data_IF_047901702284
#
_entry.id   IF_047901702284
#
_cell.length_a   1.000
_cell.length_b   1.000
_cell.length_c   1.000
_cell.angle_alpha   90.00
_cell.angle_beta   90.00
_cell.angle_gamma   90.00
#
_symmetry.space_group_name_H-M   'P 1'
#
loop_
_entity.id
_entity.type
_entity.pdbx_description
1 polymer ?
#
# COMPACT_ATOMS: atom_id res chain seq x y z
N UNK A 1 -23.20 0.20 -28.11
CA UNK A 1 -24.47 0.74 -26.70
C UNK A 1 -25.56 1.38 -27.25
N UNK A 2 -27.03 1.52 -27.68
CA UNK A 2 -27.43 2.47 -27.73
C UNK A 2 -29.06 2.14 -27.23
N UNK A 3 -29.17 0.97 -27.09
CA UNK A 3 -30.36 0.91 -26.42
C UNK A 3 -30.81 0.90 -24.84
N UNK A 4 -29.12 0.57 -24.18
CA UNK A 4 -29.54 0.97 -23.10
C UNK A 4 -29.47 2.36 -22.26
N UNK A 5 -28.80 3.44 -22.65
CA UNK A 5 -29.07 4.23 -22.20
C UNK A 5 -30.18 5.03 -22.08
N UNK A 6 -31.29 4.92 -22.79
CA UNK A 6 -32.81 4.73 -21.98
C UNK A 6 -33.60 4.51 -21.06
N UNK A 7 -32.95 3.61 -20.95
CA UNK A 7 -33.61 2.87 -19.58
C UNK A 7 -33.44 3.17 -18.13
N UNK A 8 -32.29 4.27 -17.94
CA UNK A 8 -32.08 4.92 -16.48
C UNK A 8 -32.41 6.13 -16.88
N UNK A 9 -32.48 6.85 -17.98
CA UNK A 9 -32.87 8.08 -17.71
C UNK A 9 -33.84 8.73 -16.91
N UNK A 10 -34.80 8.21 -16.59
CA UNK A 10 -36.03 9.14 -15.55
C UNK A 10 -36.45 7.75 -14.74
N UNK A 11 -36.21 7.71 -13.75
CA UNK A 11 -35.88 6.58 -12.24
C UNK A 11 -36.57 7.07 -11.32
N UNK A 12 -37.24 8.30 -11.32
CA UNK A 12 -37.62 9.23 -10.08
C UNK A 12 -38.73 8.63 -9.19
N UNK A 13 -39.54 7.42 -9.68
CA UNK A 13 -40.15 6.50 -9.20
C UNK A 13 -40.15 5.13 -9.42
N UNK A 14 -38.89 4.77 -9.26
CA UNK A 14 -38.43 3.51 -9.83
C UNK A 14 -38.13 2.50 -8.46
N UNK A 15 -38.81 1.38 -8.24
CA UNK A 15 -38.31 0.65 -6.97
C UNK A 15 -37.12 -0.29 -6.77
N UNK A 16 -36.81 0.06 -5.92
CA UNK A 16 -34.85 -0.47 -5.19
C UNK A 16 -34.80 -2.03 -6.26
N UNK A 17 -35.80 -2.88 -6.32
CA UNK A 17 -35.36 -4.40 -6.84
C UNK A 17 -35.05 -3.96 -8.28
N UNK A 18 -36.44 -2.77 -9.08
CA UNK A 18 -36.59 -2.86 -10.48
C UNK A 18 -35.26 -2.13 -10.61
N UNK A 19 -34.83 -1.13 -10.06
CA UNK A 19 -33.27 -0.59 -10.34
C UNK A 19 -32.36 -1.41 -10.20
N UNK A 20 -32.38 -2.45 -9.53
CA UNK A 20 -31.04 -3.42 -9.17
C UNK A 20 -30.96 -4.79 -10.26
N UNK A 21 -32.61 -4.69 -10.87
CA UNK A 21 -32.68 -5.89 -12.12
C UNK A 21 -31.86 -4.87 -12.98
N UNK A 22 -31.94 -3.76 -13.61
CA UNK A 22 -31.92 -2.83 -14.36
C UNK A 22 -30.30 -2.57 -14.77
N UNK A 23 -29.58 -2.41 -13.22
CA UNK A 23 -28.58 -2.47 -13.05
C UNK A 23 -27.65 -4.20 -13.22
N UNK A 24 -28.60 -5.38 -13.41
CA UNK A 24 -27.87 -6.54 -13.69
C UNK A 24 -27.95 -6.41 -15.50
N UNK A 25 -29.39 -5.99 -15.85
CA UNK A 25 -30.18 -6.38 -17.21
C UNK A 25 -28.25 -5.65 -17.91
N UNK A 26 -28.16 -4.16 -17.63
CA UNK A 26 -26.96 -3.69 -18.22
C UNK A 26 -25.37 -4.09 -17.94
N UNK A 27 -25.67 -4.98 -16.82
CA UNK A 27 -24.19 -5.13 -16.43
C UNK A 27 -23.80 -6.69 -17.39
N UNK A 28 -25.15 -7.67 -17.73
CA UNK A 28 -25.02 -8.97 -18.56
C UNK A 28 -25.01 -8.47 -19.99
N UNK A 29 -25.77 -7.50 -20.20
CA UNK A 29 -25.62 -7.07 -21.96
C UNK A 29 -24.19 -6.07 -22.20
N UNK A 30 -23.83 -5.93 -21.36
CA UNK A 30 -22.76 -5.08 -21.56
C UNK A 30 -21.22 -5.84 -22.23
N UNK A 31 -20.87 -5.19 -23.41
CA UNK A 31 -20.31 -6.03 -24.86
C UNK A 31 -18.68 -5.42 -23.87
N UNK A 32 -18.35 -5.04 -23.26
CA UNK A 32 -16.81 -4.29 -22.45
C UNK A 32 -16.44 -5.42 -21.56
N UNK A 33 -15.17 -5.11 -21.22
CA UNK A 33 -14.61 -5.57 -19.94
C UNK A 33 -14.71 -5.22 -18.77
N UNK A 34 -15.23 -6.37 -17.68
CA UNK A 34 -15.87 -5.58 -16.62
C UNK A 34 -15.73 -4.73 -15.85
N UNK A 35 -14.38 -4.22 -15.79
CA UNK A 35 -13.76 -3.07 -15.45
C UNK A 35 -14.47 -1.94 -16.05
N UNK A 36 -14.84 -1.79 -17.00
CA UNK A 36 -14.80 -0.74 -18.03
C UNK A 36 -16.94 -0.66 -18.05
N UNK A 37 -17.36 -1.91 -17.55
CA UNK A 37 -18.93 -2.18 -17.43
C UNK A 37 -19.19 -1.15 -16.23
N UNK A 38 -18.61 -1.63 -15.13
CA UNK A 38 -18.61 -1.44 -13.38
C UNK A 38 -18.32 0.62 -13.44
N UNK A 39 -17.31 0.82 -14.11
CA UNK A 39 -17.07 2.00 -14.50
C UNK A 39 -18.64 3.10 -14.96
N UNK A 40 -19.06 2.58 -15.84
CA UNK A 40 -20.00 3.04 -16.83
C UNK A 40 -21.36 3.03 -15.70
N UNK A 41 -21.85 2.04 -14.90
CA UNK A 41 -22.84 1.62 -13.89
C UNK A 41 -22.50 2.46 -12.47
N UNK A 42 -21.42 2.50 -12.47
CA UNK A 42 -21.08 3.84 -11.77
C UNK A 42 -21.61 4.72 -11.86
N UNK A 43 -21.44 5.49 -13.05
CA UNK A 43 -22.00 6.68 -13.08
C UNK A 43 -22.99 6.98 -13.30
N UNK A 44 -23.52 5.66 -14.20
CA UNK A 44 -25.15 5.64 -14.11
C UNK A 44 -25.61 5.95 -12.72
N UNK A 45 -25.67 4.85 -11.95
CA UNK A 45 -25.94 4.99 -10.30
C UNK A 45 -25.84 6.75 -9.84
N UNK A 46 -24.93 6.66 -9.57
CA UNK A 46 -24.29 8.10 -9.72
C UNK A 46 -25.25 9.66 -10.37
N UNK A 47 -25.64 8.97 -11.37
CA UNK A 47 -26.26 10.60 -12.22
C UNK A 47 -27.70 10.28 -11.63
N UNK A 48 -28.12 8.91 -11.68
CA UNK A 48 -29.60 8.84 -10.63
C UNK A 48 -29.56 8.86 -9.68
N UNK A 49 -29.11 8.77 -8.51
CA UNK A 49 -28.96 9.67 -7.68
C UNK A 49 -29.44 11.15 -7.00
N UNK A 50 -29.00 11.57 -8.35
CA UNK A 50 -29.46 13.20 -8.99
C UNK A 50 -30.17 13.10 -9.25
N UNK A 51 -31.12 12.46 -9.65
CA UNK A 51 -32.63 12.66 -10.09
C UNK A 51 -33.53 12.64 -9.09
N UNK A 52 -32.87 12.79 -7.86
CA UNK A 52 -33.57 12.44 -6.69
C UNK A 52 -34.84 11.57 -6.68
N UNK A 53 -34.54 10.08 -6.25
CA UNK A 53 -34.94 8.90 -6.33
C UNK A 53 -36.03 9.26 -4.90
N UNK A 54 -37.20 8.61 -4.93
CA UNK A 54 -38.24 8.80 -3.77
C UNK A 54 -37.79 7.48 -3.18
N UNK A 55 -38.27 7.49 -1.79
CA UNK A 55 -37.97 8.57 -1.00
C UNK A 55 -37.13 9.68 -0.54
N UNK A 56 -35.78 9.61 -1.55
CA UNK A 56 -34.54 10.04 -1.10
C UNK A 56 -33.43 9.57 -1.46
N UNK A 57 -32.36 9.59 -1.98
CA UNK A 57 -31.32 9.14 -2.33
C UNK A 57 -30.78 7.83 -1.39
N UNK A 58 -30.17 8.50 -0.16
CA UNK A 58 -29.75 7.98 0.61
C UNK A 58 -30.95 6.37 1.32
N UNK A 59 -32.13 7.13 1.11
CA UNK A 59 -33.01 5.92 1.67
C UNK A 59 -33.11 4.94 0.80
N UNK A 60 -33.35 5.49 -0.63
CA UNK A 60 -33.20 4.44 -1.96
C UNK A 60 -32.40 3.03 -1.57
N UNK A 61 -30.89 3.66 -1.21
CA UNK A 61 -29.48 2.72 -1.62
C UNK A 61 -30.03 1.93 -0.33
N UNK A 62 -29.96 2.36 1.12
CA UNK A 62 -30.47 1.71 1.72
C UNK A 62 -31.39 0.56 1.80
N UNK A 63 -32.40 0.49 1.12
CA UNK A 63 -33.65 -0.23 1.07
C UNK A 63 -32.96 -1.03 -0.40
N UNK A 64 -31.79 -0.47 -1.19
CA UNK A 64 -31.23 -1.48 -2.39
C UNK A 64 -30.65 -2.35 -1.67
N UNK A 65 -29.73 -2.39 -0.87
CA UNK A 65 -29.05 -2.95 0.16
C UNK A 65 -29.84 -3.73 1.16
N UNK A 66 -30.73 -3.93 1.50
CA UNK A 66 -31.75 -4.73 2.04
C UNK A 66 -32.19 -5.54 0.41
N UNK A 67 -32.39 -5.34 -0.31
CA UNK A 67 -32.74 -6.44 -1.44
C UNK A 67 -32.01 -7.06 -2.16
N UNK A 68 -30.48 -6.54 -2.29
CA UNK A 68 -29.56 -7.17 -2.66
C UNK A 68 -28.63 -8.50 -2.71
N UNK A 69 -28.78 -8.90 -1.22
CA UNK A 69 -28.94 -10.28 -1.25
C UNK A 69 -29.39 -11.58 -2.21
N UNK A 70 -30.72 -11.14 -2.91
CA UNK A 70 -31.54 -11.98 -3.53
C UNK A 70 -31.08 -12.17 -5.30
N UNK A 71 -30.07 -10.34 -5.38
CA UNK A 71 -28.92 -11.19 -6.93
C UNK A 71 -27.86 -12.06 -6.98
N UNK A 72 -27.57 -12.49 -5.73
CA UNK A 72 -26.64 -13.69 -5.60
C UNK A 72 -25.16 -13.02 -5.96
N UNK A 73 -24.50 -13.82 -6.48
CA UNK A 73 -23.32 -13.54 -7.46
C UNK A 73 -22.96 -12.14 -7.66
N UNK A 74 -24.00 -11.33 -7.88
CA UNK A 74 -23.68 -9.77 -8.35
C UNK A 74 -24.06 -9.08 -6.77
N UNK A 75 -24.31 -9.58 -5.75
CA UNK A 75 -24.20 -8.99 -4.43
C UNK A 75 -23.75 -8.25 -4.00
N UNK A 76 -21.97 -8.73 -4.63
CA UNK A 76 -20.99 -8.11 -3.53
C UNK A 76 -20.85 -6.44 -4.22
N UNK A 77 -20.12 -7.21 -5.68
CA UNK A 77 -19.96 -6.03 -6.87
C UNK A 77 -21.10 -4.65 -6.71
N UNK A 78 -22.21 -5.31 -6.55
CA UNK A 78 -23.44 -3.99 -6.82
C UNK A 78 -23.23 -3.50 -5.75
N UNK A 79 -23.09 -4.10 -4.45
CA UNK A 79 -22.61 -3.58 -3.11
C UNK A 79 -21.88 -2.04 -2.77
N UNK A 80 -20.86 -2.32 -3.64
CA UNK A 80 -19.54 -1.67 -3.79
C UNK A 80 -19.95 -0.54 -4.68
N UNK A 81 -20.73 -1.19 -5.30
CA UNK A 81 -21.18 0.04 -6.96
C UNK A 81 -21.98 1.19 -6.33
N UNK A 82 -23.02 0.69 -5.50
CA UNK A 82 -24.42 1.92 -4.78
C UNK A 82 -24.00 2.12 -3.48
N UNK A 83 -22.67 1.85 -3.13
CA UNK A 83 -22.31 2.78 -1.51
C UNK A 83 -21.33 3.54 -2.12
N UNK A 84 -20.38 3.21 -3.53
CA UNK A 84 -19.64 4.13 -3.91
C UNK A 84 -19.91 5.37 -4.73
N UNK A 85 -21.12 5.02 -5.00
CA UNK A 85 -22.15 6.36 -5.86
C UNK A 85 -22.59 7.27 -4.67
N UNK A 86 -23.10 6.46 -3.68
CA UNK A 86 -23.92 7.41 -2.97
C UNK A 86 -22.67 8.27 -2.04
N UNK A 87 -21.60 7.39 -1.75
CA UNK A 87 -20.26 8.46 -0.91
C UNK A 87 -20.31 9.36 -1.62
N UNK A 88 -20.04 9.59 -2.93
CA UNK A 88 -19.46 10.26 -4.23
C UNK A 88 -20.60 11.37 -4.29
N UNK A 89 -21.97 10.96 -3.96
CA UNK A 89 -22.93 11.78 -3.48
C UNK A 89 -22.93 12.79 -2.74
N UNK A 90 -22.94 12.16 -1.72
CA UNK A 90 -22.51 13.14 -0.31
C UNK A 90 -22.05 13.67 0.27
N UNK A 91 -20.60 13.97 -0.89
CA UNK A 91 -19.55 14.00 -0.69
C UNK A 91 -19.91 15.47 -1.22
N UNK A 92 -20.67 15.54 -2.42
CA UNK A 92 -20.75 16.64 -3.46
C UNK A 92 -21.59 18.03 -2.25
N UNK A 93 -22.33 18.19 -1.37
CA UNK A 93 -23.45 18.49 -0.58
C UNK A 93 -24.37 18.32 -0.49
N UNK A 94 -24.30 17.43 -1.20
CA UNK A 94 -26.32 17.15 -1.37
C UNK A 94 -26.96 16.69 0.03
N UNK A 95 -27.13 17.25 1.01
CA UNK A 95 -27.41 16.55 2.14
C UNK A 95 -28.47 15.69 2.42
N UNK A 96 -28.18 14.82 3.54
CA UNK A 96 -29.42 13.51 3.55
C UNK A 96 -30.76 13.80 3.72
N UNK A 97 -31.75 14.04 2.99
CA UNK A 97 -32.92 14.50 3.78
C UNK A 97 -33.20 13.21 4.05
N UNK A 98 -33.76 13.55 5.35
CA UNK A 98 -34.35 12.08 6.42
C UNK A 98 -33.35 11.68 6.36
N UNK A 99 -31.98 12.34 6.94
CA UNK A 99 -30.37 11.57 7.99
C UNK A 99 -31.27 10.55 8.76
N UNK A 100 -32.13 10.99 9.94
CA UNK A 100 -32.50 10.31 10.78
C UNK A 100 -32.95 8.72 10.39
N UNK A 101 -33.87 8.86 9.49
CA UNK A 101 -34.94 7.55 8.46
C UNK A 101 -33.72 7.18 7.82
N UNK A 102 -32.26 7.53 7.11
CA UNK A 102 -31.79 6.57 7.21
C UNK A 102 -30.80 5.89 7.31
N UNK A 103 -30.10 6.71 8.65
CA UNK A 103 -29.35 6.26 9.72
C UNK A 103 -30.29 4.94 10.40
N UNK A 104 -31.70 5.11 11.12
CA UNK A 104 -32.23 3.54 11.45
C UNK A 104 -32.14 2.70 10.23
N UNK A 105 -32.76 3.08 9.60
CA UNK A 105 -32.79 1.97 8.20
C UNK A 105 -31.26 1.03 8.05
N UNK A 106 -30.08 1.88 7.98
CA UNK A 106 -28.74 1.26 7.64
C UNK A 106 -28.37 0.54 9.17
N UNK A 107 -29.07 1.41 10.16
CA UNK A 107 -28.72 0.02 11.21
C UNK A 107 -29.78 -0.96 11.60
N UNK A 108 -31.16 -0.90 10.96
CA UNK A 108 -31.56 -2.13 11.06
C UNK A 108 -31.08 -3.30 9.91
N UNK A 109 -30.48 -2.71 9.23
CA UNK A 109 -29.66 -2.95 7.57
C UNK A 109 -28.49 -4.01 8.62
N UNK A 110 -27.78 -3.34 9.08
CA UNK A 110 -27.07 -4.20 10.09
C UNK A 110 -27.60 -5.50 11.33
N UNK A 111 -28.21 -4.63 11.93
CA UNK A 111 -28.61 -5.98 12.85
C UNK A 111 -29.08 -7.14 12.19
N UNK A 112 -29.92 -7.00 11.48
CA UNK A 112 -30.17 -8.03 10.03
C UNK A 112 -29.13 -8.96 9.68
N UNK A 113 -27.79 -8.17 9.45
CA UNK A 113 -26.33 -9.18 8.99
C UNK A 113 -26.26 -9.50 10.25
N UNK A 114 -26.27 -9.17 11.34
CA UNK A 114 -25.50 -9.49 12.37
C UNK A 114 -26.28 -10.92 13.55
N UNK A 115 -27.70 -10.36 13.16
CA UNK A 115 -28.28 -11.57 13.53
C UNK A 115 -28.43 -12.87 12.49
N UNK A 116 -27.82 -12.84 11.47
CA UNK A 116 -27.84 -13.56 10.06
C UNK A 116 -29.29 -13.75 9.10
N UNK A 117 -29.81 -12.97 9.64
CA UNK A 117 -30.92 -12.89 8.35
C UNK A 117 -31.00 -12.40 7.62
N UNK A 118 -29.81 -11.71 6.76
CA UNK A 118 -29.29 -11.19 5.23
C UNK A 118 -28.13 -11.23 5.75
N UNK A 119 -27.28 -11.85 4.37
CA UNK A 119 -26.15 -12.43 3.90
C UNK A 119 -25.45 -11.05 3.07
N UNK A 120 -24.40 -10.30 3.87
CA UNK A 120 -23.68 -9.41 2.98
C UNK A 120 -22.11 -10.22 3.25
N UNK A 121 -21.30 -9.20 2.98
CA UNK A 121 -19.90 -9.54 3.10
C UNK A 121 -19.55 -8.79 4.03
N UNK A 122 -18.82 -9.34 4.73
CA UNK A 122 -18.40 -8.33 6.10
C UNK A 122 -17.52 -7.01 5.48
N UNK A 123 -16.88 -7.00 4.47
CA UNK A 123 -16.47 -5.68 3.48
C UNK A 123 -17.00 -5.01 3.29
N UNK A 124 -18.61 -5.10 2.97
CA UNK A 124 -19.53 -4.13 2.61
C UNK A 124 -20.06 -3.57 4.15
N UNK A 125 -20.84 -4.45 5.04
CA UNK A 125 -21.17 -4.30 6.41
C UNK A 125 -20.26 -2.75 7.09
N UNK A 126 -19.12 -2.80 6.57
CA UNK A 126 -17.88 -2.18 7.70
C UNK A 126 -18.28 -0.94 6.49
N UNK A 127 -18.62 -1.08 5.28
CA UNK A 127 -18.84 0.08 4.15
C UNK A 127 -20.25 1.14 4.44
N UNK A 128 -20.95 0.25 4.76
CA UNK A 128 -22.43 0.77 5.19
C UNK A 128 -22.60 1.43 6.60
N UNK A 129 -21.69 1.07 7.33
CA UNK A 129 -21.80 1.55 8.79
C UNK A 129 -20.97 3.00 8.75
N UNK A 130 -19.67 3.37 7.76
CA UNK A 130 -19.62 4.39 7.56
C UNK A 130 -20.01 5.18 6.17
N UNK A 131 -20.30 4.99 5.49
CA UNK A 131 -21.36 5.82 4.67
C UNK A 131 -22.72 6.63 4.91
N UNK A 132 -23.30 5.63 5.70
CA UNK A 132 -24.23 6.02 6.85
C UNK A 132 -24.07 6.57 7.92
N UNK A 133 -23.44 6.55 8.57
CA UNK A 133 -22.59 7.38 9.95
C UNK A 133 -23.52 6.67 10.98
N UNK A 134 -23.65 5.68 10.83
CA UNK A 134 -24.44 4.67 11.99
C UNK A 134 -23.65 4.64 13.48
N UNK A 135 -23.95 5.09 14.42
CA UNK A 135 -23.47 4.89 15.47
C UNK A 135 -24.57 3.98 16.33
N UNK A 136 -23.80 4.31 17.30
CA UNK A 136 -24.21 2.44 18.53
C UNK A 136 -25.73 3.05 19.22
N UNK A 137 -26.10 4.69 19.12
CA UNK A 137 -27.61 5.00 19.61
C UNK A 137 -28.65 5.02 18.21
N UNK A 138 -28.30 4.74 17.02
CA UNK A 138 -28.35 4.13 15.62
C UNK A 138 -29.04 2.94 16.06
N UNK A 139 -27.88 2.20 16.60
CA UNK A 139 -28.46 0.46 16.54
C UNK A 139 -29.06 0.28 17.73
N UNK A 140 -29.69 1.21 18.78
CA UNK A 140 -30.10 0.90 19.85
C UNK A 140 -32.06 1.43 19.15
N UNK A 141 -31.55 2.41 19.04
CA UNK A 141 -32.99 2.93 18.28
C UNK A 141 -33.38 1.85 17.12
N UNK A 142 -33.46 1.26 16.67
CA UNK A 142 -33.43 0.15 16.01
C UNK A 142 -34.08 -0.92 16.51
N UNK A 143 -33.15 -1.24 17.68
CA UNK A 143 -33.29 -2.54 17.96
C UNK A 143 -34.75 -2.63 19.32
N UNK A 144 -35.44 -1.41 19.83
CA UNK A 144 -36.45 -1.22 19.96
C UNK A 144 -37.70 -0.32 19.50
N UNK A 145 -37.80 -0.11 18.04
CA UNK A 145 -38.51 0.59 16.93
C UNK A 145 -39.25 2.19 18.31
N UNK A 146 -38.00 2.86 18.29
CA UNK A 146 -38.60 3.97 18.05
C UNK A 146 -40.16 4.71 19.02
N UNK A 147 -40.04 3.79 20.32
CA UNK A 147 -40.99 5.09 21.37
C UNK A 147 -40.91 4.87 22.88
N UNK A 148 -39.72 3.78 23.33
CA UNK A 148 -39.65 3.71 24.59
C UNK A 148 -38.15 4.88 25.31
N UNK A 149 -38.58 5.72 25.85
CA UNK A 149 -37.84 6.72 26.72
C UNK A 149 -37.39 5.76 27.44
N UNK A 150 -36.34 5.69 27.64
CA UNK A 150 -35.36 5.08 29.04
C UNK A 150 -34.13 4.21 28.71
N UNK A 151 -33.80 3.67 27.29
CA UNK A 151 -33.14 2.78 27.49
C UNK A 151 -31.42 3.28 26.92
N UNK A 152 -30.67 2.74 27.95
CA UNK A 152 -29.13 3.04 27.82
C UNK A 152 -28.57 2.27 26.73
N UNK A 153 -27.51 2.70 26.04
CA UNK A 153 -26.47 2.61 24.97
C UNK A 153 -25.94 1.18 25.39
N UNK A 154 -25.77 0.66 26.64
CA UNK A 154 -24.86 -0.81 26.95
C UNK A 154 -25.71 -1.56 25.93
N UNK A 155 -27.06 -1.85 25.11
CA UNK A 155 -27.31 -2.68 25.34
C UNK A 155 -26.81 -2.92 23.98
N UNK A 156 -26.54 -1.67 22.71
CA UNK A 156 -26.28 -2.07 21.84
C UNK A 156 -24.74 -2.38 21.53
N UNK A 157 -23.86 -1.80 22.58
CA UNK A 157 -22.54 -1.72 22.54
C UNK A 157 -22.35 -3.47 22.88
N UNK A 158 -23.11 -3.84 23.45
CA UNK A 158 -22.90 -5.81 24.14
C UNK A 158 -23.18 -6.32 23.11
N UNK A 159 -24.33 -5.94 22.17
CA UNK A 159 -24.23 -6.74 20.75
C UNK A 159 -23.44 -6.70 19.95
N UNK A 160 -22.90 -5.60 19.53
CA UNK A 160 -21.74 -5.14 18.75
C UNK A 160 -20.48 -6.03 19.35
N UNK A 161 -19.94 -5.78 20.65
CA UNK A 161 -18.88 -6.38 21.22
C UNK A 161 -18.75 -7.88 20.99
N UNK A 162 -20.18 -8.93 21.43
CA UNK A 162 -20.85 -10.27 21.30
C UNK A 162 -20.53 -10.35 19.61
N UNK A 163 -20.75 -9.39 18.53
CA UNK A 163 -20.41 -9.86 16.99
C UNK A 163 -19.28 -9.96 17.02
N UNK A 164 -18.50 -8.83 17.28
CA UNK A 164 -16.91 -8.59 17.06
C UNK A 164 -15.76 -10.20 17.82
N UNK A 165 -16.46 -10.34 19.08
CA UNK A 165 -15.70 -12.05 19.17
C UNK A 165 -16.11 -12.77 18.68
N UNK A 166 -17.60 -12.58 17.72
CA UNK A 166 -17.27 -13.99 17.02
C UNK A 166 -16.52 -13.89 15.36
N UNK A 167 -16.61 -12.56 14.80
CA UNK A 167 -15.21 -12.27 13.94
C UNK A 167 -13.85 -12.54 14.74
N UNK A 168 -13.52 -12.65 15.64
CA UNK A 168 -12.58 -12.61 16.04
C UNK A 168 -11.88 -14.26 16.12
N UNK A 169 -13.26 -15.00 16.50
CA UNK A 169 -13.06 -16.53 16.57
C UNK A 169 -13.00 -16.90 15.63
N UNK A 170 -13.50 -16.26 14.39
CA UNK A 170 -13.45 -16.81 13.05
C UNK A 170 -12.26 -15.98 12.48
N UNK A 171 -11.28 -15.77 12.95
CA UNK A 171 -9.88 -14.99 12.19
C UNK A 171 -10.13 -13.85 11.04
N UNK A 172 -11.55 -13.23 11.68
CA UNK A 172 -12.37 -11.92 10.44
C UNK A 172 -11.53 -10.83 10.95
N UNK A 173 -10.07 -10.59 11.25
CA UNK A 173 -9.55 -9.59 12.57
C UNK A 173 -9.67 -8.24 12.07
N UNK A 174 -9.39 -7.70 10.64
CA UNK A 174 -9.53 -6.32 9.99
C UNK A 174 -11.13 -6.09 9.56
N UNK A 175 -12.04 -7.00 9.89
CA UNK A 175 -13.36 -6.67 10.36
C UNK A 175 -13.70 -6.18 11.66
N UNK A 176 -13.01 -7.08 12.29
CA UNK A 176 -13.42 -6.55 13.88
C UNK A 176 -12.65 -5.49 14.17
N UNK A 177 -11.31 -5.30 13.73
CA UNK A 177 -11.06 -3.98 14.26
C UNK A 177 -11.59 -2.58 13.62
N UNK A 178 -12.05 -2.88 11.96
CA UNK A 178 -12.52 -2.00 11.60
C UNK A 178 -14.41 -1.36 12.37
N UNK A 179 -14.84 -2.51 13.28
CA UNK A 179 -15.97 -2.38 14.02
C UNK A 179 -15.72 -1.42 15.26
N UNK A 180 -14.56 -2.05 16.30
CA UNK A 180 -13.71 -1.12 16.94
C UNK A 180 -13.58 0.20 16.71
N UNK A 181 -12.90 0.46 15.83
CA UNK A 181 -12.57 1.85 15.93
C UNK A 181 -13.97 2.61 15.09
N UNK A 182 -14.99 1.81 14.50
CA UNK A 182 -15.82 2.52 13.91
C UNK A 182 -17.10 3.57 15.14
N UNK A 183 -17.15 2.19 16.23
CA UNK A 183 -17.80 2.59 17.59
C UNK A 183 -16.54 3.03 18.71
N UNK A 184 -15.83 3.26 18.44
CA UNK A 184 -14.96 3.93 19.62
C UNK A 184 -14.52 2.73 20.97
N UNK A 185 -14.61 2.03 20.66
CA UNK A 185 -14.41 0.51 21.55
C UNK A 185 -12.95 -0.11 21.63
N UNK A 186 -11.95 0.65 22.73
CA UNK A 186 -11.29 0.37 22.93
C UNK A 186 -10.63 -0.53 24.08
N UNK A 187 -11.40 -1.69 24.81
CA UNK A 187 -11.07 -2.34 26.23
C UNK A 187 -10.30 -3.58 26.11
N UNK A 188 -9.97 -4.00 24.93
CA UNK A 188 -8.82 -5.22 24.88
C UNK A 188 -7.30 -4.77 23.88
N UNK A 189 -6.64 -3.45 24.40
CA UNK A 189 -5.49 -3.10 23.72
C UNK A 189 -4.87 -3.84 23.96
N UNK A 190 -3.74 -4.42 24.39
CA UNK A 190 -2.75 -5.18 24.26
C UNK A 190 -3.09 -6.53 23.70
N UNK A 191 -3.21 -7.49 24.56
CA UNK A 191 -3.95 -8.93 24.42
C UNK A 191 -4.48 -8.96 23.27
N UNK A 192 -5.37 -8.29 22.77
CA UNK A 192 -6.10 -8.18 21.39
C UNK A 192 -4.52 -8.12 20.28
N UNK A 193 -4.08 -7.17 20.38
CA UNK A 193 -2.69 -7.15 19.12
C UNK A 193 -1.71 -7.95 19.54
N UNK A 194 -1.56 -8.79 20.88
CA UNK A 194 -1.06 -10.02 20.78
C UNK A 194 -1.24 -11.26 19.74
N UNK A 195 -2.77 -11.37 19.97
CA UNK A 195 -3.73 -12.38 19.66
C UNK A 195 -3.80 -12.23 18.16
N UNK A 196 -3.64 -11.05 17.60
CA UNK A 196 -3.57 -10.69 15.55
C UNK A 196 -1.74 -11.12 15.41
N UNK A 197 -0.89 -10.74 16.25
CA UNK A 197 0.33 -11.23 15.63
C UNK A 197 0.60 -12.84 15.81
N UNK A 198 -0.18 -13.48 16.71
CA UNK A 198 0.15 -14.64 16.63
C UNK A 198 -0.73 -15.50 15.68
N UNK A 199 -1.62 -14.97 15.27
CA UNK A 199 -2.74 -15.03 14.01
C UNK A 199 -1.77 -14.22 12.57
N UNK A 200 -0.80 -14.14 12.51
CA UNK A 200 0.08 -13.67 11.91
C UNK A 200 -1.06 -12.37 10.56
N UNK A 201 -1.88 -11.81 11.58
CA UNK A 201 -2.65 -10.44 11.02
C UNK A 201 -2.26 -9.28 11.36
N UNK A 202 -1.13 -8.98 10.33
CA UNK A 202 -0.12 -7.67 10.65
C UNK A 202 -0.74 -6.33 10.38
N UNK A 203 -1.83 -6.37 9.29
CA UNK A 203 -2.60 -5.57 8.55
C UNK A 203 -3.60 -5.20 9.73
N UNK A 204 -3.77 -5.89 10.29
CA UNK A 204 -5.22 -5.31 11.43
C UNK A 204 -4.49 -5.40 12.53
N UNK A 205 -2.96 -5.66 13.24
CA UNK A 205 -2.28 -5.11 14.21
C UNK A 205 -1.89 -3.98 14.08
N UNK A 206 -1.89 -3.38 13.03
CA UNK A 206 -1.18 -1.86 13.10
C UNK A 206 -2.18 -1.14 12.64
N UNK A 207 -3.48 -1.10 12.10
CA UNK A 207 -4.75 -0.45 11.90
C UNK A 207 -4.67 -0.70 13.64
N UNK A 208 -5.34 -1.58 14.41
CA UNK A 208 -5.52 -1.21 15.80
C UNK A 208 -4.57 -0.43 16.28
N UNK A 209 -2.92 -0.61 16.67
CA UNK A 209 -2.33 0.29 17.55
C UNK A 209 -2.45 1.61 17.07
N UNK A 210 -2.70 1.92 15.55
CA UNK A 210 -2.68 3.39 14.99
C UNK A 210 -3.93 3.68 15.69
N UNK A 211 -5.00 3.10 16.03
CA UNK A 211 -6.57 3.72 16.64
C UNK A 211 -6.20 3.67 17.76
N UNK A 212 -5.18 2.87 19.12
CA UNK A 212 -5.27 2.85 20.33
C UNK A 212 -4.15 4.11 20.36
N UNK A 213 -3.56 4.50 19.55
CA UNK A 213 -2.18 5.11 19.91
C UNK A 213 -1.10 4.63 19.74
N UNK A 214 -0.19 5.88 20.46
CA UNK A 214 1.14 5.49 20.58
C UNK A 214 1.89 4.73 21.72
N UNK A 215 0.93 4.43 22.76
CA UNK A 215 1.69 3.00 23.68
C UNK A 215 2.06 2.04 22.71
N UNK A 216 0.37 1.59 22.29
CA UNK A 216 0.20 0.21 21.26
C UNK A 216 0.78 0.12 20.44
N UNK A 217 1.23 1.08 19.34
CA UNK A 217 2.35 1.69 18.73
C UNK A 217 3.92 1.29 18.88
N UNK A 218 4.11 1.45 20.07
CA UNK A 218 5.55 1.28 20.71
C UNK A 218 5.34 -0.22 20.83
N UNK A 219 4.19 -0.93 21.63
CA UNK A 219 4.15 -2.07 21.89
C UNK A 219 4.43 -3.01 20.64
N UNK A 220 3.94 -2.94 19.74
CA UNK A 220 3.66 -3.51 18.46
C UNK A 220 5.22 -3.19 17.12
N UNK A 221 5.69 -2.34 17.98
CA UNK A 221 7.44 -2.13 17.10
C UNK A 221 8.29 -2.92 17.76
N UNK A 222 8.50 -3.13 19.38
CA UNK A 222 8.60 -4.11 20.18
C UNK A 222 8.88 -5.73 19.61
N UNK A 223 7.42 -5.91 19.25
CA UNK A 223 6.84 -7.48 19.25
C UNK A 223 7.52 -7.71 17.80
N UNK A 224 7.32 -6.85 16.59
CA UNK A 224 8.25 -6.87 15.35
C UNK A 224 9.40 -7.16 15.47
N UNK A 225 10.32 -6.37 16.43
CA UNK A 225 11.91 -6.57 16.24
C UNK A 225 11.87 -8.39 17.18
N UNK A 226 11.06 -8.24 18.38
CA UNK A 226 11.41 -9.50 18.98
C UNK A 226 10.76 -11.41 17.87
N UNK A 227 9.97 -10.79 16.60
CA UNK A 227 9.89 -11.32 15.90
C UNK A 227 10.78 -11.76 14.55
N UNK A 228 11.57 -10.96 14.51
CA UNK A 228 12.38 -10.47 13.22
C UNK A 228 12.14 -9.94 12.36
N UNK A 229 11.18 -9.38 12.42
CA UNK A 229 10.14 -8.94 11.59
C UNK A 229 10.48 -6.79 11.65
N UNK A 230 12.08 -6.81 11.07
CA UNK A 230 12.38 -5.62 10.97
C UNK A 230 12.14 -4.36 9.79
N UNK A 231 11.35 -4.98 9.21
CA UNK A 231 11.07 -4.27 7.63
C UNK A 231 9.73 -3.82 8.57
N UNK A 232 8.74 -4.23 9.04
CA UNK A 232 7.39 -4.05 9.97
C UNK A 232 7.16 -2.71 10.52
N UNK A 233 8.37 -3.33 11.59
CA UNK A 233 8.75 -2.41 12.67
C UNK A 233 9.29 -1.11 12.04
N UNK A 234 10.30 -0.82 10.85
CA UNK A 234 10.46 0.29 10.24
C UNK A 234 9.49 1.06 10.18
N UNK A 235 8.57 0.04 8.98
CA UNK A 235 7.41 1.07 8.51
C UNK A 235 6.40 1.61 9.39
N UNK A 236 6.37 1.29 10.23
CA UNK A 236 5.38 1.42 11.54
C UNK A 236 6.08 2.73 12.41
N UNK A 237 7.44 2.70 12.73
CA UNK A 237 7.95 3.96 13.33
C UNK A 237 8.19 5.05 12.16
N UNK A 238 8.37 4.91 11.14
CA UNK A 238 8.04 5.98 10.02
C UNK A 238 7.12 6.58 9.42
N UNK A 239 6.01 5.29 9.41
CA UNK A 239 4.30 6.21 9.20
C UNK A 239 3.70 6.89 10.52
N UNK A 240 4.30 6.55 11.72
CA UNK A 240 3.90 7.35 12.74
C UNK A 240 4.55 7.99 13.46
N UNK A 241 5.95 8.55 12.66
CA UNK A 241 6.62 9.61 13.77
C UNK A 241 7.11 9.01 15.02
N UNK A 242 7.56 7.74 15.27
CA UNK A 242 8.21 7.33 16.36
C UNK A 242 9.71 7.21 16.48
N UNK A 243 9.97 8.06 15.21
CA UNK A 243 12.06 7.82 15.53
C UNK A 243 12.65 8.23 16.62
N UNK A 244 12.35 8.85 17.39
CA UNK A 244 12.66 9.50 18.60
C UNK A 244 12.82 8.56 19.62
N UNK A 245 11.53 7.16 20.21
CA UNK A 245 11.65 6.18 20.59
C UNK A 245 12.42 5.09 20.48
N UNK A 246 12.33 5.14 18.70
CA UNK A 246 13.46 4.22 17.98
C UNK A 246 14.62 4.19 17.29
N UNK A 247 15.63 5.55 18.01
CA UNK A 247 16.13 6.00 16.98
C UNK A 247 17.18 4.72 16.96
N UNK A 248 17.35 3.62 17.20
CA UNK A 248 18.47 2.87 17.17
C UNK A 248 18.01 1.79 16.00
N UNK A 249 16.38 1.23 16.26
CA UNK A 249 15.87 0.08 15.65
C UNK A 249 15.92 1.06 13.55
N UNK A 250 15.41 2.29 13.90
CA UNK A 250 15.35 3.12 12.27
C UNK A 250 16.66 3.48 11.97
N UNK A 251 18.25 3.47 12.57
CA UNK A 251 19.15 3.29 12.21
C UNK A 251 19.55 1.60 11.55
N UNK A 252 19.71 0.55 12.40
CA UNK A 252 19.95 -0.53 12.21
C UNK A 252 19.28 -1.40 10.56
N UNK A 253 18.14 -0.34 10.62
CA UNK A 253 17.27 -1.24 9.30
C UNK A 253 17.61 -0.73 8.09
N UNK A 254 17.98 0.80 8.02
CA UNK A 254 18.88 1.50 7.20
C UNK A 254 20.20 1.17 6.62
N UNK A 255 20.95 1.05 7.38
CA UNK A 255 22.20 0.48 7.55
C UNK A 255 22.29 -0.75 6.72
N UNK A 256 21.54 -1.35 7.68
CA UNK A 256 21.43 -3.13 7.15
C UNK A 256 20.65 -3.21 5.68
N UNK A 257 20.24 -2.13 5.19
CA UNK A 257 19.56 -2.06 3.59
C UNK A 257 20.70 -1.33 2.80
N UNK A 258 21.48 -0.74 3.22
CA UNK A 258 22.71 0.14 2.39
C UNK A 258 23.88 -1.00 2.78
N UNK A 259 24.53 -1.75 3.70
CA UNK A 259 25.25 -2.81 3.22
C UNK A 259 24.80 -3.68 2.25
N UNK A 260 23.40 -4.17 2.14
CA UNK A 260 23.18 -4.94 1.41
C UNK A 260 23.47 -4.34 -0.60
N UNK A 261 23.29 -3.30 -0.56
CA UNK A 261 23.47 -2.29 -1.40
C UNK A 261 24.87 -2.38 -1.79
N UNK A 262 26.01 -1.90 -0.78
CA UNK A 262 27.47 -1.90 -0.72
C UNK A 262 27.62 -3.10 -1.42
N UNK A 263 27.63 -4.77 -0.48
CA UNK A 263 27.74 -6.07 -0.57
C UNK A 263 27.83 -6.36 -2.61
N UNK A 264 26.83 -5.69 -3.01
CA UNK A 264 26.02 -6.09 -4.59
C UNK A 264 26.99 -5.04 -5.59
N UNK A 265 28.00 -4.42 -4.94
CA UNK A 265 28.74 -3.24 -5.44
C UNK A 265 27.81 -1.88 -6.11
N UNK A 266 26.48 -2.13 -5.90
CA UNK A 266 25.72 -1.12 -6.07
C UNK A 266 25.66 0.49 -5.32
N UNK A 267 26.97 0.80 -5.28
CA UNK A 267 27.31 2.25 -4.84
C UNK A 267 26.48 3.34 -4.84
N UNK A 268 26.05 4.06 -6.31
CA UNK A 268 25.37 4.44 -6.67
C UNK A 268 24.21 5.07 -6.04
N UNK A 269 23.02 3.54 -5.99
CA UNK A 269 22.18 4.03 -5.88
C UNK A 269 22.29 3.77 -4.56
N UNK A 270 22.93 3.30 -3.46
CA UNK A 270 22.87 3.25 -2.17
C UNK A 270 23.49 4.83 -1.09
N UNK A 271 24.10 5.69 -2.60
CA UNK A 271 24.46 6.70 -1.68
C UNK A 271 23.11 7.61 -2.31
N UNK A 272 22.17 7.07 -3.67
CA UNK A 272 21.09 7.88 -3.95
C UNK A 272 19.57 7.63 -2.75
N UNK A 273 20.14 7.19 -2.08
CA UNK A 273 18.84 6.27 -0.92
C UNK A 273 19.48 6.93 -0.03
N UNK A 274 20.45 7.85 0.77
CA UNK A 274 20.73 8.60 1.43
C UNK A 274 20.49 9.57 1.37
N UNK A 275 18.70 10.05 1.63
CA UNK A 275 18.82 11.68 1.76
C UNK A 275 19.38 12.36 3.45
N UNK A 276 20.66 12.39 2.70
CA UNK A 276 21.76 14.01 3.49
C UNK A 276 21.74 13.16 4.91
N UNK A 277 21.88 11.94 5.02
CA UNK A 277 21.69 11.75 6.46
C UNK A 277 23.11 11.28 6.38
N UNK A 278 24.18 12.37 7.06
CA UNK A 278 25.97 12.44 7.12
C UNK A 278 26.37 11.06 8.19
N UNK A 279 25.07 10.91 9.17
CA UNK A 279 25.77 9.26 9.91
C UNK A 279 26.12 8.07 8.80
N UNK A 280 24.81 8.26 8.13
CA UNK A 280 24.73 7.08 6.80
C UNK A 280 26.04 6.90 5.65
N UNK A 281 25.92 8.23 5.25
CA UNK A 281 27.07 8.56 4.37
C UNK A 281 28.39 8.11 5.08
N UNK A 282 28.88 8.11 6.47
CA UNK A 282 29.94 8.04 6.66
C UNK A 282 30.12 6.31 7.20
N UNK A 283 28.53 5.73 6.86
CA UNK A 283 28.65 4.66 7.19
C UNK A 283 28.83 3.71 5.90
N UNK A 284 28.44 4.35 4.46
CA UNK A 284 28.73 4.05 3.31
C UNK A 284 29.89 4.22 3.05
N UNK A 285 30.75 5.08 3.30
CA UNK A 285 32.45 5.09 3.18
C UNK A 285 33.01 4.19 4.25
N UNK A 286 32.36 4.23 5.78
CA UNK A 286 32.68 2.89 5.90
C UNK A 286 33.41 1.30 4.99
N UNK A 287 31.84 0.96 4.80
CA UNK A 287 31.84 -0.26 4.03
C UNK A 287 32.48 -0.32 2.79
N UNK A 288 32.55 0.60 1.90
CA UNK A 288 33.98 0.65 1.20
C UNK A 288 35.04 0.92 1.11
N UNK A 289 35.35 1.20 2.20
CA UNK A 289 36.52 0.95 2.81
C UNK A 289 36.96 -0.55 3.08
N UNK A 290 35.95 -1.03 3.70
CA UNK A 290 35.87 -2.11 4.44
C UNK A 290 36.30 -3.47 2.86
N UNK A 291 35.73 -2.77 1.70
CA UNK A 291 35.60 -4.00 0.65
C UNK A 291 36.90 -3.28 -0.39
N UNK A 292 37.67 -2.52 0.39
CA UNK A 292 38.51 -2.09 -0.73
C UNK A 292 38.37 -1.18 -1.54
N UNK A 293 37.56 -0.40 -2.03
CA UNK A 293 36.80 0.36 -3.44
C UNK A 293 37.45 1.66 -2.34
N UNK A 294 38.81 2.17 -2.92
CA UNK A 294 39.44 3.61 -2.93
C UNK A 294 38.96 4.51 -3.07
N UNK A 295 38.79 4.23 -4.79
CA UNK A 295 38.45 5.37 -5.27
C UNK A 295 36.97 5.80 -4.89
N UNK A 296 36.08 4.85 -4.63
CA UNK A 296 34.91 5.42 -4.41
C UNK A 296 34.59 6.22 -2.79
N UNK A 297 35.82 5.42 -1.94
CA UNK A 297 35.81 6.16 -0.78
C UNK A 297 36.25 8.14 -1.26
N UNK A 298 37.52 8.21 -1.83
CA UNK A 298 37.92 9.52 -2.55
C UNK A 298 36.36 10.21 -3.07
N UNK A 299 35.79 9.12 -3.83
CA UNK A 299 34.66 10.08 -4.66
C UNK A 299 33.72 10.28 -3.73
N UNK A 300 33.21 9.58 -2.31
CA UNK A 300 32.27 9.93 -1.67
C UNK A 300 32.98 11.29 -0.47
N UNK A 301 34.26 10.83 -0.06
CA UNK A 301 35.00 11.88 0.73
C UNK A 301 34.76 13.69 -0.09
N UNK A 302 34.88 13.69 -1.28
CA UNK A 302 34.61 14.62 -1.90
C UNK A 302 33.79 15.50 -2.04
N UNK A 303 32.83 14.47 -3.01
CA UNK A 303 31.36 15.29 -2.83
C UNK A 303 31.02 15.17 -1.60
N UNK A 304 30.90 14.92 -0.55
CA UNK A 304 30.49 15.51 0.40
C UNK A 304 31.13 16.04 1.96
N UNK A 305 32.21 16.56 1.41
CA UNK A 305 33.69 17.19 2.57
C UNK A 305 33.52 16.50 4.01
N UNK A 306 33.90 15.09 3.60
CA UNK A 306 34.00 14.31 4.77
C UNK A 306 35.01 13.92 5.42
N UNK A 307 35.58 14.35 6.69
CA UNK A 307 36.93 14.29 7.02
C UNK A 307 37.55 13.21 8.41
N UNK A 308 38.24 13.00 8.29
CA UNK A 308 38.44 11.88 9.26
C UNK A 308 38.59 10.64 8.90
N UNK A 309 38.57 10.13 7.42
CA UNK A 309 38.12 8.98 6.90
C UNK A 309 40.47 8.67 6.44
N UNK A 310 40.63 7.58 7.12
CA UNK A 310 42.36 7.76 6.48
C UNK A 310 42.58 7.41 5.15
N UNK A 311 43.49 8.79 4.56
CA UNK A 311 43.17 9.24 3.87
C UNK A 311 44.55 8.39 2.76
N UNK A 312 43.57 7.65 1.68
CA UNK A 312 43.84 6.41 0.99
C UNK A 312 45.44 6.69 0.39
N UNK A 313 45.32 8.30 -0.10
CA UNK A 313 46.85 8.74 -0.35
C UNK A 313 48.43 8.02 0.72
N UNK A 314 47.84 8.37 1.69
CA UNK A 314 48.87 7.98 2.78
C UNK A 314 48.97 6.08 2.28
N UNK A 315 47.96 5.57 1.94
CA UNK A 315 47.98 4.22 2.07
C UNK A 315 48.74 3.77 0.81
N UNK A 316 48.49 4.54 -0.47
CA UNK A 316 49.04 4.42 -1.70
C UNK A 316 50.81 4.63 -1.89
N UNK A 317 50.79 5.72 -0.61
CA UNK A 317 52.63 5.87 -0.85
C UNK A 317 53.17 4.87 -0.13
N UNK A 318 52.56 3.19 0.17
CA UNK A 318 53.16 2.17 0.79
C UNK A 318 52.87 1.06 -0.04
N UNK A 319 52.54 1.05 -1.12
CA UNK A 319 52.05 0.16 -2.05
C UNK A 319 52.87 0.52 -3.17
N UNK A 320 53.64 0.08 -3.99
CA UNK A 320 54.51 0.25 -5.45
C UNK A 320 53.41 0.56 -6.34
N UNK A 321 53.44 2.04 -6.67
CA UNK A 321 52.43 2.48 -8.33
C UNK A 321 52.39 1.44 -8.56
N UNK A 322 50.90 0.92 -8.67
CA UNK A 322 50.20 0.20 -9.96
C UNK A 322 50.99 0.64 -11.13
N UNK A 323 51.63 1.12 -11.75
CA UNK A 323 51.59 1.38 -13.09
C UNK A 323 50.55 0.78 -13.73
N UNK A 324 49.77 1.76 -14.24
CA UNK A 324 48.93 1.71 -15.33
C UNK A 324 49.59 1.03 -16.66
N UNK A 325 49.52 0.24 -16.85
CA UNK A 325 49.78 -0.72 -17.96
C UNK A 325 49.63 0.29 -19.39
N UNK A 326 50.18 1.02 -20.15
CA UNK A 326 50.30 1.95 -20.89
C UNK A 326 50.03 1.07 -22.37
N UNK A 327 49.03 1.58 -23.16
CA UNK A 327 48.62 0.62 -24.36
C UNK A 327 50.34 0.93 -25.46
N UNK A 328 51.65 1.68 -25.54
CA UNK A 328 52.22 1.43 -25.88
C UNK A 328 53.21 0.70 -25.02
N UNK A 329 53.45 0.34 -23.84
CA UNK A 329 53.76 -0.82 -23.44
C UNK A 329 53.60 -2.29 -23.59
N UNK A 330 52.39 -2.50 -23.99
CA UNK A 330 51.75 -3.54 -24.88
C UNK A 330 52.63 -3.75 -25.96
N UNK A 331 53.59 -4.65 -26.19
CA UNK A 331 54.02 -4.58 -27.78
C UNK A 331 52.79 -4.76 -28.63
N UNK A 332 52.56 -4.09 -29.39
CA UNK A 332 51.25 -3.58 -30.49
C UNK A 332 51.07 -4.73 -30.97
N UNK A 333 51.75 -5.91 -31.45
CA UNK A 333 51.57 -7.48 -32.04
C UNK A 333 50.31 -8.12 -31.69
N UNK A 334 50.22 -7.78 -30.27
CA UNK A 334 48.99 -8.52 -29.42
C UNK A 334 47.42 -7.95 -29.55
N UNK A 335 47.55 -6.74 -30.21
CA UNK A 335 46.23 -5.98 -29.95
C UNK A 335 45.55 -6.28 -31.24
N UNK A 336 44.33 -6.43 -31.66
CA UNK A 336 43.72 -6.13 -33.02
C UNK A 336 42.88 -5.44 -32.89
N UNK A 337 42.76 -3.98 -33.75
CA UNK A 337 42.13 -3.40 -33.86
C UNK A 337 40.80 -3.36 -34.25
N UNK A 338 39.73 -3.69 -34.46
CA UNK A 338 38.62 -4.12 -35.61
C UNK A 338 37.35 -2.64 -35.59
N UNK A 339 38.17 -2.25 -36.84
CA UNK A 339 37.55 -0.73 -37.20
C UNK A 339 37.19 -0.90 -38.62
N UNK A 340 37.44 -1.99 -39.18
CA UNK A 340 37.29 -2.64 -40.84
C UNK A 340 36.72 -3.90 -40.77
N UNK A 341 36.26 -4.33 -41.63
CA UNK A 341 35.21 -5.56 -42.44
C UNK A 341 35.88 -6.37 -42.27
N UNK A 342 37.47 -6.57 -42.82
CA UNK A 342 38.79 -7.22 -42.97
C UNK A 342 38.82 -7.80 -41.64
N UNK A 343 39.64 -6.74 -41.01
CA UNK A 343 39.89 -6.94 -39.57
C UNK A 343 38.98 -7.90 -38.31
N UNK A 344 37.89 -7.35 -39.31
CA UNK A 344 36.57 -7.96 -38.30
C UNK A 344 36.53 -9.49 -38.52
N UNK A 345 36.47 -9.99 -39.60
CA UNK A 345 36.84 -11.25 -40.12
C UNK A 345 38.13 -11.48 -39.36
N UNK A 346 39.14 -11.56 -39.59
CA UNK A 346 40.43 -11.94 -38.84
C UNK A 346 40.20 -11.78 -37.57
N UNK A 347 39.69 -11.02 -36.60
CA UNK A 347 39.25 -11.46 -35.10
C UNK A 347 38.89 -12.58 -34.90
N UNK A 348 37.42 -12.67 -35.69
CA UNK A 348 36.68 -13.65 -35.86
C UNK A 348 37.02 -15.24 -35.76
N UNK A 349 38.09 -15.21 -36.92
CA UNK A 349 38.78 -16.35 -37.05
C UNK A 349 40.22 -16.52 -35.68
N UNK A 350 40.52 -15.54 -35.16
CA UNK A 350 41.40 -15.72 -34.21
C UNK A 350 39.98 -16.09 -32.71
N UNK A 351 39.10 -15.75 -32.23
CA UNK A 351 38.31 -15.97 -31.70
C UNK A 351 37.85 -17.53 -31.85
N UNK A 352 37.43 -17.82 -32.80
CA UNK A 352 37.03 -18.96 -33.21
C UNK A 352 37.98 -20.07 -32.71
N UNK A 353 39.11 -20.00 -33.33
CA UNK A 353 40.52 -20.98 -32.40
C UNK A 353 40.58 -20.84 -30.92
N UNK A 354 39.92 -19.49 -30.68
CA UNK A 354 40.17 -20.22 -28.70
C UNK A 354 39.11 -20.35 -27.92
N UNK A 355 39.95 -21.78 -27.10
CA UNK A 355 38.94 -22.40 -26.48
C UNK A 355 38.32 -21.65 -25.15
N UNK A 356 38.08 -20.83 -25.01
CA UNK A 356 37.99 -19.20 -24.05
C UNK A 356 38.11 -18.22 -24.25
N UNK A 357 37.15 -17.31 -23.89
CA UNK A 357 37.23 -15.87 -24.48
C UNK A 357 36.34 -15.10 -23.13
N UNK A 358 37.30 -14.62 -22.76
CA UNK A 358 37.02 -13.74 -21.79
C UNK A 358 36.72 -12.30 -22.20
N UNK A 359 35.46 -11.76 -21.68
CA UNK A 359 34.77 -10.65 -22.07
C UNK A 359 34.93 -9.61 -21.35
N UNK A 360 35.83 -8.72 -20.96
CA UNK A 360 35.84 -7.46 -20.15
C UNK A 360 35.04 -6.43 -20.54
N UNK A 361 34.15 -5.38 -20.02
CA UNK A 361 33.33 -4.45 -20.64
C UNK A 361 32.97 -3.62 -19.20
N UNK A 362 33.88 -2.38 -19.20
CA UNK A 362 33.49 -1.27 -18.61
C UNK A 362 32.90 0.15 -19.13
N UNK A 363 31.44 0.37 -19.33
CA UNK A 363 31.63 1.02 -20.59
C UNK A 363 30.03 1.79 -19.15
N UNK A 364 30.11 3.55 -18.81
CA UNK A 364 29.34 4.02 -18.31
C UNK A 364 28.92 5.07 -19.73
N UNK A 365 27.62 5.34 -19.74
CA UNK A 365 26.95 6.46 -20.45
C UNK A 365 26.90 7.50 -19.46
N UNK A 366 27.45 8.94 -20.48
CA UNK A 366 27.21 9.92 -20.24
C UNK A 366 26.28 10.56 -20.51
N UNK A 367 24.99 10.97 -19.53
CA UNK A 367 24.09 10.84 -19.30
C UNK A 367 23.48 12.50 -19.98
N UNK A 368 24.83 13.44 -19.51
CA UNK A 368 24.38 14.37 -19.17
C UNK A 368 25.46 15.00 -20.05
N UNK A 369 24.86 16.03 -20.80
CA UNK A 369 25.87 17.34 -22.14
C UNK A 369 26.49 18.23 -21.39
N UNK A 370 27.93 17.86 -21.13
CA UNK A 370 28.77 18.77 -20.62
C UNK A 370 29.77 18.44 -19.27
N UNK A 371 29.02 17.12 -18.50
CA UNK A 371 29.95 15.95 -17.89
C UNK A 371 31.46 15.68 -18.30
N UNK A 372 32.41 15.85 -17.36
CA UNK A 372 33.35 15.07 -17.37
C UNK A 372 33.36 13.88 -18.15
N UNK A 373 34.55 13.63 -19.12
CA UNK A 373 34.77 11.98 -19.83
C UNK A 373 34.72 11.12 -18.93
N UNK A 374 34.07 10.08 -18.60
CA UNK A 374 34.54 8.99 -17.74
C UNK A 374 36.13 8.24 -18.33
N UNK A 375 36.39 8.09 -17.03
CA UNK A 375 37.63 7.43 -17.24
C UNK A 375 37.27 6.05 -17.34
N UNK A 376 37.51 4.95 -18.43
CA UNK A 376 37.05 3.71 -18.81
C UNK A 376 38.83 3.21 -17.53
N UNK A 377 38.44 1.97 -16.93
CA UNK A 377 39.57 1.41 -16.46
C UNK A 377 39.33 -0.16 -17.27
N UNK A 378 39.84 -0.83 -17.53
CA UNK A 378 40.27 -1.92 -18.10
C UNK A 378 40.98 -3.03 -17.13
N UNK A 379 40.14 -4.04 -16.39
CA UNK A 379 40.95 -4.69 -15.78
C UNK A 379 41.86 -5.87 -16.22
#
# INVERSE_FOLDING_TARGET
MPKSRHALCDLSNVSPVVFLYLLKECYVYGTCKATAKFRVLQQQAYGFLYNDPQPGAAIFVAQCLYVLPIFESHCEGFSHLIISALRHFLKVGNGMNGIYKTKLLAAKLFLAIVDGTLYHEERVLVKILEVFDVSLSNIEKAMYDADEKGHTCQTAKVLVEQYISRLVDSQSYMTAVSLLEHFSIRESGESFLLKMLESKEYRAAEKWATFMGRPILCTLVREYVNRKLQKHAFDVIRQNNLREEFPEIYRQYKESKLKKLAEKGCWDVAEARIYDDRQLLEYLVYLAMEAGYTEKVEELCERYSLEGFINVKELEESIPTHRYLQLDELSIKEVVWVDEMNSLLDATCDIEECKVVGVDCEWKPNYEKGSSPNKVLVG
#
